data_IF_540187984689
#
_entry.id   IF_540187984689
#
_cell.length_a   1.000
_cell.length_b   1.000
_cell.length_c   1.000
_cell.angle_alpha   90.00
_cell.angle_beta   90.00
_cell.angle_gamma   90.00
#
_symmetry.space_group_name_H-M   'P 1'
#
loop_
_entity.id
_entity.type
_entity.pdbx_description
1 polymer ?
#
# COMPACT_ATOMS: atom_id res chain seq x y z
N UNK A 1 38.04 -4.13 19.63
CA UNK A 1 37.16 -4.17 19.52
C UNK A 1 36.70 -5.82 19.02
N UNK A 2 36.12 -6.88 19.50
CA UNK A 2 35.75 -8.29 18.73
C UNK A 2 34.41 -8.11 18.25
N UNK A 3 34.68 -8.41 16.49
CA UNK A 3 33.18 -8.64 15.85
C UNK A 3 32.89 -10.13 16.28
N UNK A 4 31.75 -9.74 16.91
CA UNK A 4 30.94 -10.26 17.22
C UNK A 4 30.14 -11.22 16.09
N UNK A 5 30.41 -12.74 16.12
CA UNK A 5 30.13 -13.38 14.46
C UNK A 5 28.92 -13.48 14.90
N UNK A 6 27.52 -12.78 14.04
CA UNK A 6 26.61 -13.04 14.06
C UNK A 6 26.49 -14.86 13.77
N UNK A 7 26.28 -15.47 14.17
CA UNK A 7 25.89 -16.93 14.17
C UNK A 7 24.65 -17.66 13.27
N UNK A 8 24.01 -16.29 12.43
CA UNK A 8 23.37 -16.71 11.49
C UNK A 8 23.79 -16.20 9.71
N UNK A 9 24.06 -17.08 9.26
CA UNK A 9 24.30 -16.87 8.08
C UNK A 9 23.00 -16.04 7.18
N UNK A 10 23.45 -14.85 6.43
CA UNK A 10 22.56 -14.22 6.14
C UNK A 10 21.53 -15.03 4.72
N UNK A 11 21.14 -15.81 4.17
CA UNK A 11 19.87 -16.08 3.54
C UNK A 11 19.40 -15.26 3.15
N UNK A 12 19.78 -15.53 1.43
CA UNK A 12 18.92 -14.52 -0.14
C UNK A 12 17.79 -15.28 -0.10
N UNK A 13 16.73 -14.78 -0.10
CA UNK A 13 15.72 -15.59 -0.81
C UNK A 13 15.85 -15.83 -2.60
N UNK A 14 15.34 -16.54 -3.09
CA UNK A 14 15.51 -17.33 -4.21
C UNK A 14 15.50 -16.28 -5.02
N UNK A 15 15.83 -15.76 -6.07
CA UNK A 15 15.87 -15.04 -7.25
C UNK A 15 14.25 -14.31 -7.67
N UNK A 16 13.53 -15.54 -8.21
CA UNK A 16 12.41 -15.39 -9.13
C UNK A 16 11.28 -14.85 -7.64
N UNK A 17 11.66 -15.00 -6.51
CA UNK A 17 10.73 -14.42 -5.89
C UNK A 17 10.76 -13.48 -5.15
N UNK A 18 12.01 -12.79 -5.05
CA UNK A 18 12.48 -11.32 -5.12
C UNK A 18 12.01 -10.62 -6.01
N UNK A 19 12.26 -10.83 -7.44
CA UNK A 19 11.55 -10.07 -8.70
C UNK A 19 10.16 -10.27 -8.69
N UNK A 20 9.67 -10.84 -8.61
CA UNK A 20 8.06 -11.32 -8.29
C UNK A 20 7.27 -10.19 -6.68
N UNK A 21 8.23 -10.29 -6.31
CA UNK A 21 7.69 -8.92 -5.13
C UNK A 21 8.49 -8.05 -5.07
N UNK A 22 9.12 -7.23 -5.69
CA UNK A 22 9.96 -5.83 -6.51
C UNK A 22 8.68 -5.63 -7.69
N UNK A 23 8.57 -6.20 -8.25
CA UNK A 23 7.50 -6.27 -9.45
C UNK A 23 5.91 -5.43 -8.90
N UNK A 24 5.44 -6.85 -8.11
CA UNK A 24 3.61 -6.47 -7.56
C UNK A 24 4.05 -5.33 -6.72
N UNK A 25 4.92 -6.01 -6.02
CA UNK A 25 5.52 -4.34 -4.53
C UNK A 25 5.13 -2.64 -5.54
N UNK A 26 5.79 -2.60 -6.74
CA UNK A 26 5.74 -1.72 -6.86
C UNK A 26 4.47 -1.06 -7.99
N UNK A 27 3.15 -2.20 -8.60
CA UNK A 27 2.21 -2.34 -8.96
C UNK A 27 1.49 -1.67 -7.72
N UNK A 28 1.56 -2.50 -6.89
CA UNK A 28 0.14 -2.36 -6.16
C UNK A 28 0.95 -1.16 -5.57
N UNK A 29 1.96 -0.50 -4.60
CA UNK A 29 2.01 1.04 -4.70
C UNK A 29 0.89 1.71 -5.46
N UNK A 30 1.67 1.81 -6.70
CA UNK A 30 1.35 2.76 -7.67
C UNK A 30 0.08 2.93 -7.52
N UNK A 31 -0.77 1.79 -8.21
CA UNK A 31 -2.23 1.21 -8.06
C UNK A 31 -3.20 2.37 -6.81
N UNK A 32 -2.29 1.59 -5.51
CA UNK A 32 -2.91 2.62 -4.44
C UNK A 32 -2.89 4.06 -4.17
N UNK A 33 -1.35 4.82 -4.68
CA UNK A 33 -1.48 6.20 -5.35
C UNK A 33 -2.49 6.56 -6.46
N UNK A 34 -2.95 5.67 -7.15
CA UNK A 34 -3.76 6.53 -7.98
C UNK A 34 -4.52 6.52 -7.57
N UNK A 35 -5.20 5.57 -7.10
CA UNK A 35 -6.69 5.46 -6.80
C UNK A 35 -6.99 6.39 -5.23
N UNK A 36 -5.60 7.01 -4.58
CA UNK A 36 -5.62 8.03 -3.52
C UNK A 36 -5.70 9.29 -4.30
N UNK A 37 -4.77 9.42 -5.68
CA UNK A 37 -5.28 10.96 -5.99
C UNK A 37 -6.60 11.18 -6.92
N UNK A 38 -6.97 10.01 -7.22
CA UNK A 38 -8.75 9.80 -7.87
C UNK A 38 -9.49 10.27 -6.94
N UNK A 39 -9.59 9.65 -5.57
CA UNK A 39 -9.99 10.16 -4.58
C UNK A 39 -10.41 11.62 -4.37
N UNK A 40 -9.07 12.21 -4.16
CA UNK A 40 -8.50 13.83 -4.15
C UNK A 40 -8.94 14.47 -5.05
N UNK A 41 -8.70 14.24 -6.43
CA UNK A 41 -9.53 14.91 -7.56
C UNK A 41 -11.28 14.76 -7.26
N UNK A 42 -11.60 13.73 -7.04
CA UNK A 42 -13.65 13.59 -6.91
C UNK A 42 -13.49 14.69 -6.03
N UNK A 43 -12.84 14.76 -4.92
CA UNK A 43 -13.39 15.33 -3.87
C UNK A 43 -13.05 16.65 -3.77
N UNK A 44 -11.80 17.56 -4.98
CA UNK A 44 -11.68 18.50 -5.12
C UNK A 44 -13.35 19.15 -5.85
N UNK A 45 -13.70 18.33 -7.05
CA UNK A 45 -14.10 18.61 -7.69
C UNK A 45 -15.86 18.73 -7.16
N UNK A 46 -16.44 17.38 -6.96
CA UNK A 46 -17.37 17.86 -5.77
C UNK A 46 -17.64 18.16 -4.54
N UNK A 47 -18.37 19.59 -5.01
CA UNK A 47 -18.85 20.48 -3.84
C UNK A 47 -19.54 20.33 -2.95
N UNK A 48 -19.34 19.59 -2.12
CA UNK A 48 -19.90 19.18 -0.58
C UNK A 48 -19.53 18.76 0.74
N UNK A 49 -19.18 19.29 1.59
CA UNK A 49 -18.75 18.71 2.64
C UNK A 49 -19.21 17.89 3.62
N UNK A 50 -18.22 16.88 3.61
CA UNK A 50 -18.52 15.66 4.23
C UNK A 50 -19.54 15.34 5.42
N UNK A 51 -19.81 16.25 6.46
CA UNK A 51 -21.11 16.68 7.24
C UNK A 51 -22.43 16.72 6.49
N UNK A 52 -22.30 17.82 5.24
CA UNK A 52 -23.52 17.84 4.28
C UNK A 52 -23.87 16.28 3.55
N UNK A 53 -22.93 15.69 3.76
CA UNK A 53 -23.19 14.60 2.46
C UNK A 53 -23.98 13.28 3.46
N UNK A 54 -23.15 13.28 5.13
CA UNK A 54 -24.42 12.66 6.20
C UNK A 54 -25.63 13.62 6.07
N UNK A 55 -25.90 14.57 6.28
CA UNK A 55 -27.10 15.04 6.82
C UNK A 55 -27.98 15.09 5.57
N UNK A 56 -27.76 14.87 4.04
CA UNK A 56 -28.48 14.72 3.36
C UNK A 56 -28.91 13.08 2.61
N UNK A 57 -28.05 11.97 3.85
CA UNK A 57 -28.30 10.75 3.87
C UNK A 57 -27.34 10.23 2.48
N UNK A 58 -26.29 11.21 2.12
CA UNK A 58 -25.64 10.06 0.75
C UNK A 58 -24.76 9.26 1.27
N UNK A 59 -25.15 8.12 2.29
CA UNK A 59 -24.66 6.78 2.27
C UNK A 59 -24.29 5.87 0.99
N UNK A 60 -24.49 5.63 0.50
CA UNK A 60 -24.19 5.03 -0.85
C UNK A 60 -22.66 5.68 -1.27
N UNK A 61 -22.64 6.97 -1.50
CA UNK A 61 -21.57 7.53 -2.42
C UNK A 61 -20.25 7.23 -1.58
N UNK A 62 -20.94 7.78 0.65
CA UNK A 62 -20.06 7.64 1.09
C UNK A 62 -18.49 6.01 1.24
N UNK A 63 -20.22 5.07 1.58
CA UNK A 63 -19.70 3.77 0.74
C UNK A 63 -19.00 2.92 0.17
N UNK A 64 -19.29 3.62 -1.25
CA UNK A 64 -18.36 3.22 -2.53
C UNK A 64 -16.90 4.08 -2.24
N UNK A 65 -16.69 5.53 -1.82
CA UNK A 65 -15.44 6.82 -1.83
C UNK A 65 -14.71 5.12 -0.27
N UNK A 66 -15.60 5.17 0.42
CA UNK A 66 -14.82 4.56 1.73
C UNK A 66 -14.31 3.21 0.97
N UNK A 67 -15.19 2.14 0.26
CA UNK A 67 -14.46 1.35 -0.03
C UNK A 67 -13.05 1.55 -1.27
N UNK A 68 -13.54 2.23 -2.05
CA UNK A 68 -12.26 2.65 -2.67
C UNK A 68 -10.62 2.84 -1.69
N UNK A 69 -11.17 4.20 -0.82
CA UNK A 69 -10.17 4.30 0.20
C UNK A 69 -9.63 2.92 0.27
N UNK A 70 -10.43 2.31 0.90
CA UNK A 70 -10.16 1.22 1.66
C UNK A 70 -8.82 0.62 1.16
N UNK A 71 -9.00 -0.14 -0.24
CA UNK A 71 -8.55 -1.15 -1.57
C UNK A 71 -7.43 -0.18 -1.63
N UNK A 72 -7.51 1.07 -1.92
CA UNK A 72 -6.42 1.84 -2.58
C UNK A 72 -5.42 1.63 -1.36
N UNK A 73 -5.61 2.02 0.01
CA UNK A 73 -4.47 2.10 1.11
C UNK A 73 -4.04 0.28 1.37
N UNK A 74 -4.82 -0.71 0.82
CA UNK A 74 -4.69 -2.32 1.55
C UNK A 74 -3.39 -2.61 0.21
N UNK A 75 -4.10 -2.12 -0.71
CA UNK A 75 -2.99 -2.04 -2.56
C UNK A 75 -1.27 -1.23 -1.84
N UNK A 76 -1.45 -0.06 -1.32
CA UNK A 76 -0.36 1.08 -0.98
C UNK A 76 0.48 0.04 0.18
N UNK A 77 -0.51 -0.82 1.13
CA UNK A 77 0.91 -0.74 2.27
C UNK A 77 0.71 -2.60 2.38
N UNK A 78 0.17 -3.50 1.06
CA UNK A 78 0.72 -4.60 0.82
C UNK A 78 1.95 -3.89 -0.41
N UNK A 79 1.80 -3.47 -1.18
CA UNK A 79 2.68 -3.40 -1.84
C UNK A 79 4.12 -3.22 -1.21
N UNK A 80 3.95 -1.51 -0.17
CA UNK A 80 5.30 -1.84 0.60
C UNK A 80 6.06 -2.65 1.11
N UNK A 81 5.13 -3.82 1.99
CA UNK A 81 5.32 -5.12 2.57
C UNK A 81 6.29 -5.59 1.56
N UNK A 82 5.50 -5.93 -0.20
CA UNK A 82 6.55 -6.93 -0.43
C UNK A 82 7.53 -6.24 -1.02
N UNK A 83 7.69 -5.09 -0.83
CA UNK A 83 9.10 -4.00 -1.15
C UNK A 83 10.23 -4.43 -0.41
N UNK A 84 9.95 -4.50 0.85
CA UNK A 84 10.80 -4.77 1.67
C UNK A 84 11.03 -6.01 2.10
N UNK A 85 10.01 -7.06 1.78
CA UNK A 85 10.62 -8.53 1.60
C UNK A 85 11.46 -8.37 0.10
N UNK A 86 11.57 -7.65 -0.61
CA UNK A 86 12.42 -8.03 -1.75
C UNK A 86 13.59 -7.56 -1.11
N UNK A 87 13.91 -6.72 -0.46
CA UNK A 87 15.31 -5.49 -0.60
C UNK A 87 15.98 -6.30 1.04
N UNK A 88 15.30 -7.21 1.72
CA UNK A 88 15.90 -7.51 3.31
C UNK A 88 16.61 -8.57 3.04
N UNK A 89 17.59 -8.73 3.57
CA UNK A 89 18.52 -9.82 4.09
C UNK A 89 17.86 -11.08 5.17
N UNK A 90 17.64 -11.89 4.53
CA UNK A 90 16.97 -12.68 5.48
C UNK A 90 18.57 -13.47 6.58
N UNK A 91 18.15 -12.98 7.98
CA UNK A 91 18.89 -13.54 8.50
C UNK A 91 18.04 -14.78 9.77
N UNK A 92 18.57 -15.59 9.81
CA UNK A 92 18.09 -16.98 10.28
C UNK A 92 18.34 -16.55 12.16
#
# INVERSE_FOLDING_TARGET
MAKHKSTHKPHRRPRPEIDRNYFFGDVFIKSGVAVAVAIGLITLYTPFTLRDAIDRGMFGYLGVMGVFAGIGLFLFLYGRHLRKEATHWEFD
#
